data_IF_404170388786
#
_entry.id   IF_404170388786
#
_cell.length_a   1.000
_cell.length_b   1.000
_cell.length_c   1.000
_cell.angle_alpha   90.00
_cell.angle_beta   90.00
_cell.angle_gamma   90.00
#
_symmetry.space_group_name_H-M   'P 1'
#
loop_
_entity.id
_entity.type
_entity.pdbx_description
1 polymer ?
#
# COMPACT_ATOMS: atom_id res chain seq x y z
N UNK A 1 -26.40 -7.22 2.10
CA UNK A 1 -26.47 -6.36 3.19
C UNK A 1 -26.63 -4.99 2.35
N UNK A 2 -27.97 -4.62 2.35
CA UNK A 2 -28.15 -3.46 1.99
C UNK A 2 -28.33 -2.27 2.88
N UNK A 3 -26.92 -1.25 2.27
CA UNK A 3 -26.84 0.07 3.07
C UNK A 3 -28.33 0.70 3.21
N UNK A 4 -28.40 1.71 3.76
CA UNK A 4 -29.85 2.31 3.96
C UNK A 4 -29.96 3.48 2.54
N UNK A 5 -27.85 3.97 2.56
CA UNK A 5 -28.18 4.84 1.51
C UNK A 5 -27.36 4.40 0.31
N UNK A 6 -27.40 3.15 -0.32
CA UNK A 6 -26.98 2.87 -1.53
C UNK A 6 -27.93 1.81 -2.75
N UNK A 7 -28.48 2.43 -3.40
CA UNK A 7 -29.70 2.18 -4.09
C UNK A 7 -28.62 0.88 -5.54
N UNK A 8 -29.06 0.23 -5.24
CA UNK A 8 -28.14 -0.60 -6.93
C UNK A 8 -29.32 -0.83 -7.61
N UNK A 9 -29.07 0.34 -8.77
CA UNK A 9 -29.93 -0.02 -10.12
C UNK A 9 -29.33 -0.50 -11.05
N UNK A 10 -29.85 -1.92 -11.84
CA UNK A 10 -29.44 -2.85 -12.63
C UNK A 10 -28.41 -3.90 -12.05
N UNK A 11 -28.81 -3.98 -10.97
CA UNK A 11 -27.48 -4.88 -10.31
C UNK A 11 -27.94 -6.58 -10.20
N UNK A 12 -27.96 -7.44 -11.14
CA UNK A 12 -29.12 -8.35 -11.37
C UNK A 12 -28.11 -9.54 -10.99
N UNK A 13 -28.66 -10.32 -9.69
CA UNK A 13 -27.57 -10.69 -8.48
C UNK A 13 -27.68 -12.44 -9.45
N UNK A 14 -28.34 -12.87 -10.54
CA UNK A 14 -28.65 -13.92 -10.79
C UNK A 14 -27.17 -14.32 -12.00
N UNK A 15 -26.37 -13.69 -12.19
CA UNK A 15 -25.39 -13.61 -13.19
C UNK A 15 -23.91 -13.84 -12.09
N UNK A 16 -23.41 -14.15 -11.31
CA UNK A 16 -22.23 -13.99 -10.52
C UNK A 16 -21.73 -15.28 -10.90
N UNK A 17 -22.01 -16.15 -10.96
CA UNK A 17 -20.90 -17.13 -11.56
C UNK A 17 -20.67 -17.34 -12.71
N UNK A 18 -21.58 -17.03 -13.69
CA UNK A 18 -21.59 -16.77 -15.23
C UNK A 18 -20.00 -15.68 -15.52
N UNK A 19 -20.40 -14.64 -14.79
CA UNK A 19 -18.98 -13.71 -14.78
C UNK A 19 -18.09 -14.04 -14.87
N UNK A 20 -17.75 -15.02 -13.37
CA UNK A 20 -16.01 -15.16 -12.80
C UNK A 20 -15.86 -15.94 -14.65
N UNK A 21 -16.19 -17.17 -15.05
CA UNK A 21 -16.10 -18.04 -15.85
C UNK A 21 -15.92 -17.63 -17.09
N UNK A 22 -16.69 -16.67 -17.20
CA UNK A 22 -16.35 -15.44 -19.03
C UNK A 22 -15.41 -14.53 -18.66
N UNK A 23 -15.47 -13.98 -17.57
CA UNK A 23 -14.03 -13.63 -17.21
C UNK A 23 -12.34 -14.25 -17.22
N UNK A 24 -12.46 -15.33 -16.87
CA UNK A 24 -11.28 -16.56 -16.77
C UNK A 24 -11.43 -17.00 -18.16
N UNK A 25 -12.44 -16.95 -18.44
CA UNK A 25 -12.02 -17.45 -20.15
C UNK A 25 -11.28 -16.74 -21.25
N UNK A 26 -11.89 -15.21 -20.78
CA UNK A 26 -11.36 -13.50 -21.85
C UNK A 26 -10.09 -13.60 -21.64
N UNK A 27 -9.80 -13.85 -20.34
CA UNK A 27 -8.25 -13.60 -19.69
C UNK A 27 -7.67 -14.59 -20.45
N UNK A 28 -7.73 -15.71 -20.52
CA UNK A 28 -7.41 -16.94 -21.12
C UNK A 28 -7.45 -16.94 -22.56
N UNK A 29 -8.39 -16.31 -23.44
CA UNK A 29 -8.64 -16.90 -24.51
C UNK A 29 -7.76 -15.26 -25.21
N UNK A 30 -7.18 -14.45 -24.98
CA UNK A 30 -6.12 -13.49 -25.85
C UNK A 30 -5.23 -13.18 -25.19
N UNK A 31 -4.62 -14.09 -24.65
CA UNK A 31 -2.85 -14.00 -24.49
C UNK A 31 -2.91 -12.04 -23.85
N UNK A 32 -3.78 -12.10 -22.82
CA UNK A 32 -3.82 -10.89 -22.11
C UNK A 32 -2.73 -10.86 -21.42
N UNK A 33 -2.43 -11.61 -20.89
CA UNK A 33 -1.25 -11.78 -19.33
C UNK A 33 0.08 -11.29 -20.32
N UNK A 34 0.29 -12.14 -21.83
CA UNK A 34 1.52 -11.89 -22.40
C UNK A 34 1.34 -10.20 -23.22
N UNK A 35 -0.04 -10.01 -23.66
CA UNK A 35 0.02 -8.31 -24.05
C UNK A 35 0.16 -7.28 -22.87
N UNK A 36 -0.25 -7.34 -21.64
CA UNK A 36 -0.48 -6.66 -20.54
C UNK A 36 0.32 -7.56 -18.97
N UNK A 37 1.94 -7.26 -19.00
CA UNK A 37 2.45 -7.90 -17.99
C UNK A 37 2.11 -7.43 -16.82
N UNK A 38 1.02 -6.99 -16.33
CA UNK A 38 0.17 -6.24 -14.75
C UNK A 38 -0.87 -7.46 -15.07
N UNK A 39 -1.29 -8.08 -15.38
CA UNK A 39 -2.27 -9.14 -15.21
C UNK A 39 -1.63 -10.02 -14.74
N UNK A 40 0.05 -10.55 -14.50
CA UNK A 40 0.30 -12.08 -14.50
C UNK A 40 0.02 -11.68 -12.57
N UNK A 41 -0.04 -10.22 -12.06
CA UNK A 41 -0.36 -10.23 -10.47
C UNK A 41 -1.66 -10.69 -10.15
N UNK A 42 -2.54 -11.14 -11.40
CA UNK A 42 -3.61 -11.92 -11.03
C UNK A 42 -4.12 -13.37 -10.96
N UNK A 43 -2.67 -13.95 -11.37
CA UNK A 43 -2.28 -15.27 -11.59
C UNK A 43 -2.07 -16.06 -10.23
N UNK A 44 -2.41 -17.15 -9.92
CA UNK A 44 -1.82 -17.76 -8.52
C UNK A 44 -0.22 -17.89 -8.60
N UNK A 45 0.71 -17.87 -9.78
CA UNK A 45 2.04 -18.58 -10.02
C UNK A 45 2.90 -16.70 -9.81
N UNK A 46 1.90 -15.49 -9.23
CA UNK A 46 2.80 -14.58 -9.17
C UNK A 46 3.26 -14.34 -8.11
N UNK A 47 4.97 -14.17 -7.88
CA UNK A 47 5.57 -13.76 -6.66
C UNK A 47 5.79 -12.55 -6.38
N UNK A 48 5.59 -12.46 -5.01
CA UNK A 48 5.65 -10.95 -4.82
C UNK A 48 6.99 -10.76 -3.97
N UNK A 49 7.29 -9.61 -4.01
CA UNK A 49 8.57 -9.32 -4.10
C UNK A 49 9.05 -9.29 -2.49
N UNK A 50 8.03 -9.94 -1.61
CA UNK A 50 8.57 -9.68 0.09
C UNK A 50 7.85 -11.53 0.42
N UNK A 51 8.53 -11.79 1.50
CA UNK A 51 8.03 -13.04 2.25
C UNK A 51 7.20 -12.81 3.26
N UNK A 52 6.13 -13.51 3.82
CA UNK A 52 5.15 -13.22 4.90
C UNK A 52 5.60 -13.12 6.32
N UNK A 53 6.97 -14.21 6.37
CA UNK A 53 7.74 -14.18 7.17
C UNK A 53 7.83 -13.13 7.63
N UNK A 54 8.91 -12.34 7.06
CA UNK A 54 9.27 -11.21 7.25
C UNK A 54 8.41 -9.69 7.47
N UNK A 55 6.97 -9.50 7.49
CA UNK A 55 6.12 -9.40 7.86
C UNK A 55 5.75 -9.43 9.72
N UNK A 56 6.00 -10.51 10.23
CA UNK A 56 6.21 -10.86 11.44
C UNK A 56 6.98 -9.86 12.02
N UNK A 57 8.51 -9.07 11.72
CA UNK A 57 8.52 -8.13 12.49
C UNK A 57 8.11 -7.04 12.54
N UNK A 58 6.59 -6.79 12.20
CA UNK A 58 6.26 -5.41 12.53
C UNK A 58 5.03 -5.56 13.31
N UNK A 59 4.60 -7.02 13.69
CA UNK A 59 3.34 -7.31 14.64
C UNK A 59 3.55 -6.53 15.82
N UNK A 60 4.81 -6.03 16.46
CA UNK A 60 5.36 -5.33 17.40
C UNK A 60 4.65 -4.01 17.50
N UNK A 61 4.43 -3.50 16.26
CA UNK A 61 3.81 -1.92 16.32
C UNK A 61 2.22 -1.90 16.07
N UNK A 62 2.23 -0.63 17.16
CA UNK A 62 0.52 -0.25 17.27
C UNK A 62 -0.05 0.83 16.27
N UNK A 63 0.68 1.31 16.02
CA UNK A 63 0.60 2.77 15.26
C UNK A 63 1.71 2.27 13.86
N UNK A 64 0.91 3.22 12.45
CA UNK A 64 1.76 3.55 11.57
C UNK A 64 1.35 4.31 10.74
N UNK A 65 2.25 4.62 10.46
CA UNK A 65 2.25 5.73 9.11
C UNK A 65 2.81 5.58 7.87
N UNK A 66 1.46 5.40 7.36
CA UNK A 66 1.47 5.20 5.51
C UNK A 66 1.82 6.83 4.61
N UNK A 67 3.36 6.94 3.89
CA UNK A 67 3.44 8.25 3.85
C UNK A 67 3.86 7.73 2.12
N UNK A 68 2.80 8.85 1.53
CA UNK A 68 2.84 8.13 -0.02
C UNK A 68 2.11 8.82 -0.87
N UNK A 69 1.77 9.12 -2.35
CA UNK A 69 1.24 9.77 -3.02
C UNK A 69 0.27 8.38 -4.00
N UNK A 70 -1.47 8.74 -4.10
CA UNK A 70 -1.49 8.57 -5.30
C UNK A 70 -1.77 6.92 -5.40
N UNK A 71 -1.71 6.45 -6.23
CA UNK A 71 -2.20 4.84 -5.60
C UNK A 71 -0.60 3.87 -5.09
N UNK A 72 0.27 4.51 -4.41
CA UNK A 72 1.01 4.18 -3.97
C UNK A 72 0.29 4.14 -2.10
N UNK A 73 -0.84 4.74 -2.08
CA UNK A 73 -1.77 5.01 -0.23
C UNK A 73 -2.72 4.76 -0.88
N UNK A 74 -3.61 5.09 -1.75
CA UNK A 74 -5.38 5.33 -1.66
C UNK A 74 -5.49 3.62 -1.66
N UNK A 75 -5.31 2.67 -2.03
CA UNK A 75 -5.60 1.10 -1.93
C UNK A 75 -5.71 1.06 -0.03
N UNK A 76 -4.35 0.92 0.01
CA UNK A 76 -4.13 0.92 1.64
C UNK A 76 -5.15 1.15 2.46
N UNK A 77 -5.66 3.05 2.28
CA UNK A 77 -6.22 3.31 2.74
C UNK A 77 -7.88 3.06 2.68
N UNK A 78 -8.52 2.82 1.46
CA UNK A 78 -9.60 2.22 1.19
C UNK A 78 -10.05 0.85 2.14
N UNK A 79 -8.48 0.09 1.88
CA UNK A 79 -8.54 -1.23 2.75
C UNK A 79 -9.25 -1.19 4.21
N UNK A 80 -8.19 0.06 4.60
CA UNK A 80 -8.44 0.39 6.10
C UNK A 80 -9.41 0.85 6.91
N UNK A 81 -10.18 1.59 5.70
CA UNK A 81 -11.62 2.49 6.32
C UNK A 81 -12.30 1.27 6.18
N UNK A 82 -12.49 0.39 5.00
CA UNK A 82 -13.84 -0.77 5.11
C UNK A 82 -13.41 -1.40 6.07
N UNK A 83 -12.22 -2.21 6.63
CA UNK A 83 -11.86 -2.87 7.52
C UNK A 83 -11.77 -2.51 8.64
N UNK A 84 -12.17 -1.36 9.05
CA UNK A 84 -11.71 -0.28 10.70
C UNK A 84 -12.33 -1.03 11.97
N UNK A 85 -13.58 -1.41 11.48
CA UNK A 85 -14.24 -2.15 12.49
C UNK A 85 -13.40 -3.68 13.32
N UNK A 86 -12.95 -4.38 11.78
CA UNK A 86 -11.68 -5.60 12.67
C UNK A 86 -10.61 -5.19 12.65
N UNK A 87 -9.53 -4.33 12.36
CA UNK A 87 -8.50 -3.77 12.43
C UNK A 87 -8.19 -2.66 14.00
N UNK A 88 -7.54 -3.37 14.86
CA UNK A 88 -7.15 -2.91 16.26
C UNK A 88 -6.08 -1.90 16.30
N UNK A 89 -5.45 -1.86 15.38
CA UNK A 89 -3.78 -1.37 15.08
C UNK A 89 -4.67 0.02 14.55
N UNK A 90 -3.88 1.29 14.63
CA UNK A 90 -4.23 2.57 14.04
C UNK A 90 -2.98 3.07 13.30
N UNK A 91 -3.52 3.26 11.96
CA UNK A 91 -2.79 3.55 10.78
C UNK A 91 -3.47 5.25 10.54
N UNK A 92 -2.61 6.24 10.09
CA UNK A 92 -2.31 7.68 9.61
C UNK A 92 -1.73 7.45 8.37
N UNK A 93 -2.55 8.30 7.46
CA UNK A 93 -2.17 8.58 6.33
C UNK A 93 -1.84 9.66 5.72
N UNK A 94 -0.38 10.04 4.86
CA UNK A 94 -0.15 11.04 4.45
C UNK A 94 -0.03 11.22 3.05
N UNK A 95 -0.61 11.47 2.69
CA UNK A 95 -0.88 11.82 1.00
C UNK A 95 -0.87 12.98 0.32
N UNK A 96 -0.78 13.98 0.99
CA UNK A 96 -1.20 15.43 0.32
C UNK A 96 0.07 16.26 1.48
N UNK A 97 0.38 17.60 0.32
CA UNK A 97 0.99 18.35 0.93
C UNK A 97 0.13 19.40 2.30
N UNK A 98 -0.11 18.45 3.42
CA UNK A 98 -0.87 19.59 4.33
C UNK A 98 -0.46 19.63 5.51
N UNK A 99 -0.77 20.55 6.53
CA UNK A 99 0.03 20.86 7.80
C UNK A 99 -0.13 19.48 8.40
N UNK A 100 0.88 18.86 8.69
CA UNK A 100 0.86 17.20 8.96
C UNK A 100 0.92 17.42 11.01
N UNK A 101 -0.54 17.35 11.11
CA UNK A 101 -0.79 17.32 12.86
C UNK A 101 -0.05 15.70 13.04
N UNK A 102 1.25 16.12 13.39
CA UNK A 102 1.57 14.68 14.43
C UNK A 102 1.34 14.96 15.91
N UNK A 103 0.22 13.89 16.07
CA UNK A 103 0.35 13.13 17.61
C UNK A 103 1.23 12.32 18.39
N UNK A 104 1.64 13.33 19.44
CA UNK A 104 2.17 12.36 20.76
C UNK A 104 1.71 11.33 20.79
N UNK A 105 2.56 10.48 20.92
CA UNK A 105 2.03 8.75 21.19
C UNK A 105 3.04 8.35 21.95
N UNK A 106 2.95 7.64 23.08
CA UNK A 106 3.92 6.78 24.08
C UNK A 106 3.89 4.99 23.04
N UNK A 107 3.33 4.51 22.03
CA UNK A 107 3.15 3.69 21.54
C UNK A 107 4.07 3.28 20.36
N UNK A 108 4.57 2.31 20.17
CA UNK A 108 5.65 1.77 19.23
C UNK A 108 4.67 2.03 18.28
N UNK A 109 5.17 2.82 17.06
CA UNK A 109 5.05 3.55 15.79
C UNK A 109 5.97 3.09 14.46
N UNK A 110 5.74 2.55 13.31
CA UNK A 110 6.30 2.22 11.84
C UNK A 110 5.77 3.35 11.08
N UNK A 111 6.60 3.88 10.61
CA UNK A 111 6.62 4.80 9.80
C UNK A 111 7.18 3.97 8.22
N UNK A 112 5.88 3.87 7.33
CA UNK A 112 6.07 2.89 5.95
C UNK A 112 5.69 3.93 4.61
N UNK A 113 6.96 4.50 4.30
CA UNK A 113 7.11 4.90 2.86
C UNK A 113 7.31 4.11 1.38
N UNK A 114 5.98 4.71 0.86
CA UNK A 114 5.94 4.25 -0.53
C UNK A 114 5.69 4.98 -1.68
N UNK A 115 7.07 4.71 -2.73
CA UNK A 115 7.08 5.78 -4.05
C UNK A 115 7.84 4.65 -4.40
N UNK A 116 6.92 4.48 -5.58
CA UNK A 116 7.35 3.36 -7.13
C UNK A 116 8.80 4.06 -7.66
N UNK A 117 8.85 5.78 -7.63
CA UNK A 117 10.03 6.24 -8.41
C UNK A 117 11.20 6.50 -7.53
N UNK A 118 10.35 6.46 -6.13
CA UNK A 118 11.04 6.71 -4.86
C UNK A 118 11.59 8.10 -5.40
N UNK A 119 11.24 9.44 -5.86
CA UNK A 119 11.53 10.53 -6.39
C UNK A 119 10.67 11.32 -6.18
N UNK A 120 9.42 10.87 -5.57
CA UNK A 120 8.17 11.80 -5.38
C UNK A 120 8.07 12.73 -4.58
N UNK A 121 7.98 14.36 -4.78
CA UNK A 121 8.35 15.31 -3.64
C UNK A 121 7.07 15.20 -2.94
N UNK A 122 5.93 15.64 -2.49
CA UNK A 122 5.35 15.21 -1.76
C UNK A 122 5.46 13.89 -0.67
N UNK A 123 6.05 13.02 -1.30
CA UNK A 123 6.37 12.01 0.06
C UNK A 123 7.90 12.21 0.15
N UNK A 124 8.70 12.96 0.15
CA UNK A 124 9.71 12.99 0.09
C UNK A 124 9.98 14.44 1.67
N UNK A 125 8.92 15.38 0.99
CA UNK A 125 8.45 16.61 2.06
C UNK A 125 7.70 15.83 3.53
N UNK A 126 6.95 14.90 2.98
CA UNK A 126 6.06 14.10 4.00
C UNK A 126 6.53 13.60 5.53
N UNK A 127 7.66 12.72 4.76
CA UNK A 127 9.00 12.13 5.14
C UNK A 127 9.61 12.76 6.03
N UNK A 128 10.17 13.82 5.10
CA UNK A 128 10.55 15.02 5.99
C UNK A 128 10.13 15.41 7.30
N UNK A 129 9.14 16.06 7.00
CA UNK A 129 8.33 16.17 8.28
C UNK A 129 8.70 15.29 9.06
N UNK A 130 8.22 14.34 9.13
CA UNK A 130 7.71 13.49 9.94
C UNK A 130 8.94 13.11 10.85
N UNK A 131 10.29 12.80 10.06
CA UNK A 131 11.51 12.22 11.11
C UNK A 131 11.76 13.65 11.54
N UNK A 132 11.49 14.95 10.99
CA UNK A 132 12.15 15.91 12.52
C UNK A 132 10.93 16.19 13.41
N UNK A 133 9.66 15.51 13.54
CA UNK A 133 9.20 15.58 14.61
C UNK A 133 9.14 14.14 15.80
N UNK A 134 9.60 12.68 14.51
CA UNK A 134 9.64 12.07 15.22
C UNK A 134 10.71 10.93 15.20
N UNK A 135 11.96 11.16 15.68
CA UNK A 135 13.13 11.00 15.16
C UNK A 135 13.24 9.77 15.18
N UNK A 136 12.86 8.81 16.68
CA UNK A 136 12.85 7.55 17.24
C UNK A 136 12.38 6.10 16.26
N UNK A 137 11.49 6.48 15.21
CA UNK A 137 10.44 5.76 14.57
C UNK A 137 11.17 4.91 14.02
N UNK A 138 10.92 3.49 13.57
CA UNK A 138 11.64 2.75 12.51
C UNK A 138 10.51 3.17 11.12
N UNK A 139 11.54 2.89 10.11
CA UNK A 139 11.47 2.92 8.92
C UNK A 139 11.21 1.78 7.90
N UNK A 140 10.17 1.51 7.63
CA UNK A 140 10.06 0.77 6.22
C UNK A 140 9.91 1.33 4.82
N UNK A 141 10.57 1.73 4.14
CA UNK A 141 11.32 1.60 2.30
C UNK A 141 10.19 0.95 1.56
N UNK A 142 8.96 1.20 0.63
CA UNK A 142 8.91 0.65 -0.35
C UNK A 142 8.91 1.26 -1.50
N UNK A 143 10.11 0.51 -2.12
CA UNK A 143 10.27 1.62 -3.74
C UNK A 143 11.18 0.56 -5.09
N UNK A 144 10.69 1.12 -5.99
CA UNK A 144 11.71 0.39 -7.15
C UNK A 144 13.02 -0.07 -6.80
N UNK A 145 13.72 -0.87 -7.19
CA UNK A 145 15.54 -1.33 -7.12
C UNK A 145 16.02 -0.67 -8.16
N UNK A 146 16.14 0.59 -7.91
CA UNK A 146 16.70 1.69 -8.98
C UNK A 146 17.44 2.48 -8.33
N UNK A 147 18.28 3.20 -8.62
CA UNK A 147 19.33 4.42 -7.74
C UNK A 147 17.90 5.39 -7.58
N UNK A 148 17.66 5.93 -6.45
CA UNK A 148 16.31 6.87 -5.87
C UNK A 148 16.94 7.45 -4.85
N UNK A 149 16.04 8.71 -4.78
CA UNK A 149 16.09 9.64 -3.11
C UNK A 149 15.75 8.75 -2.11
N UNK A 150 14.82 7.92 -1.76
CA UNK A 150 14.01 7.38 -1.40
C UNK A 150 14.99 6.60 -0.98
N UNK A 151 15.86 5.63 -1.81
CA UNK A 151 17.02 4.39 -1.41
C UNK A 151 18.11 5.05 -0.94
N UNK A 152 18.51 6.04 -1.26
CA UNK A 152 19.40 7.10 -0.42
C UNK A 152 19.47 6.94 0.46
N UNK A 153 18.05 7.42 1.29
CA UNK A 153 17.58 7.76 2.61
C UNK A 153 17.67 6.48 3.43
N UNK A 154 16.92 5.61 3.07
CA UNK A 154 17.33 4.08 3.37
C UNK A 154 18.41 3.69 3.99
N UNK A 155 19.22 4.19 3.18
CA UNK A 155 20.85 3.67 3.95
C UNK A 155 21.14 4.45 4.92
N UNK A 156 21.17 6.22 5.03
CA UNK A 156 21.28 6.98 5.76
C UNK A 156 20.23 6.58 7.54
N UNK A 157 19.29 6.30 7.05
CA UNK A 157 18.14 6.06 8.45
C UNK A 157 18.21 4.97 8.33
N UNK A 158 18.85 3.93 8.52
CA UNK A 158 19.17 2.17 8.13
C UNK A 158 17.91 1.54 8.53
N UNK A 159 17.21 1.95 7.30
CA UNK A 159 15.75 1.50 6.87
C UNK A 159 15.50 -0.09 6.60
N UNK A 160 14.63 -0.74 6.83
CA UNK A 160 14.43 -2.05 6.00
C UNK A 160 13.79 -1.61 4.71
N UNK A 161 14.13 -2.19 3.68
CA UNK A 161 13.63 -1.91 2.10
C UNK A 161 12.51 -3.12 1.67
N UNK A 162 11.75 -2.76 0.98
CA UNK A 162 11.06 -4.12 0.27
C UNK A 162 11.31 -3.46 -1.43
N UNK A 163 12.00 -4.27 -1.89
CA UNK A 163 12.24 -3.96 -3.53
C UNK A 163 10.49 -4.15 -4.31
N UNK A 164 9.88 -2.77 -4.84
CA UNK A 164 8.62 -3.44 -5.52
C UNK A 164 9.39 -3.99 -6.91
N UNK A 165 9.41 -4.85 -7.33
CA UNK A 165 9.26 -6.39 -8.65
C UNK A 165 8.61 -5.16 -9.28
N UNK A 166 9.28 -4.87 -10.67
CA UNK A 166 8.46 -4.42 -11.98
C UNK A 166 7.89 -5.16 -12.54
N UNK A 167 6.47 -5.76 -12.70
CA UNK A 167 5.89 -6.60 -13.37
C UNK A 167 6.36 -6.23 -15.29
#
# INVERSE_FOLDING_TARGET
METKHIIYKNFNNKNKQLNKKKLNNFIKSKNLIEKYPLLKSLTNNYNYSFQKKNLLNFKKYDEFNLIGMGGSILGAQAIYDFLSHKIKKKFFFYNNLQNIRITKSNKKRLNIIISKSGNTLETLSNLNLILTKQKRNKNLIITENKNNILRAMANKLRSDVIDLSLI
#
